data_IF_633387527682
#
_entry.id   IF_633387527682
#
_cell.length_a   1.000
_cell.length_b   1.000
_cell.length_c   1.000
_cell.angle_alpha   90.00
_cell.angle_beta   90.00
_cell.angle_gamma   90.00
#
_symmetry.space_group_name_H-M   'P 1'
#
loop_
_entity.id
_entity.type
_entity.pdbx_description
1 polymer ?
2 non-polymer ?
3 water ?
#
# COMPACT_ATOMS: atom_id res chain seq x y z
N UNK A 9 3.18 6.44 27.85
CA UNK A 9 4.37 6.00 27.04
C UNK A 9 3.98 5.08 25.89
N UNK A 10 3.14 4.09 26.19
CA UNK A 10 2.37 3.41 25.16
C UNK A 10 1.62 4.54 24.45
N UNK A 11 1.18 5.51 25.26
CA UNK A 11 0.52 6.72 24.81
C UNK A 11 1.40 7.63 23.99
N UNK A 12 2.56 8.01 24.51
CA UNK A 12 3.47 8.92 23.80
C UNK A 12 3.83 8.39 22.40
N UNK A 13 4.23 7.13 22.31
CA UNK A 13 4.50 6.50 21.01
C UNK A 13 3.25 6.53 20.10
N UNK A 14 2.09 6.09 20.59
CA UNK A 14 0.88 6.11 19.73
C UNK A 14 0.54 7.55 19.31
N UNK A 15 0.69 8.48 20.24
CA UNK A 15 0.47 9.89 19.97
C UNK A 15 1.41 10.43 18.90
N UNK A 16 2.71 10.26 19.06
CA UNK A 16 3.67 10.80 18.09
C UNK A 16 3.39 10.29 16.67
N UNK A 17 2.95 9.04 16.50
CA UNK A 17 2.59 8.55 15.15
C UNK A 17 1.22 9.01 14.68
N UNK A 18 0.36 9.41 15.62
CA UNK A 18 -0.85 10.17 15.28
C UNK A 18 -0.49 11.50 14.64
N UNK A 19 0.62 12.08 15.08
CA UNK A 19 1.06 13.37 14.59
C UNK A 19 1.94 13.30 13.35
N UNK A 20 2.18 12.10 12.86
CA UNK A 20 3.05 11.90 11.72
C UNK A 20 2.15 11.57 10.54
N UNK A 21 2.13 12.41 9.51
CA UNK A 21 1.27 12.18 8.34
C UNK A 21 1.90 11.14 7.40
N UNK A 22 1.13 10.64 6.45
CA UNK A 22 1.64 9.60 5.58
C UNK A 22 0.88 9.57 4.25
N UNK A 23 1.53 9.13 3.19
CA UNK A 23 0.83 8.87 1.95
C UNK A 23 0.14 7.54 2.01
N UNK A 24 -0.83 7.32 1.11
CA UNK A 24 -1.67 6.13 1.16
C UNK A 24 -1.43 5.33 -0.12
N UNK A 25 -1.06 4.05 0.04
CA UNK A 25 -0.94 3.10 -1.06
C UNK A 25 -1.82 1.88 -0.76
N UNK A 26 -2.04 1.00 -1.74
CA UNK A 26 -2.67 -0.30 -1.52
C UNK A 26 -1.80 -1.43 -2.06
N UNK A 27 -1.64 -2.47 -1.24
CA UNK A 27 -0.83 -3.66 -1.59
C UNK A 27 -1.80 -4.74 -1.97
N UNK A 28 -1.50 -5.46 -3.04
CA UNK A 28 -2.37 -6.57 -3.51
C UNK A 28 -1.52 -7.83 -3.63
N UNK A 29 -2.10 -9.00 -3.35
CA UNK A 29 -1.40 -10.25 -3.53
C UNK A 29 -2.43 -11.28 -3.91
N UNK A 30 -2.01 -12.20 -4.76
CA UNK A 30 -2.84 -13.34 -5.19
C UNK A 30 -2.33 -14.62 -4.52
N UNK A 31 -3.05 -15.03 -3.49
CA UNK A 31 -2.69 -16.19 -2.71
C UNK A 31 -3.38 -17.42 -3.28
N UNK A 32 -2.64 -18.13 -4.12
CA UNK A 32 -3.11 -19.36 -4.68
C UNK A 32 -4.49 -19.24 -5.23
N UNK A 33 -4.72 -18.17 -5.98
CA UNK A 33 -5.97 -17.99 -6.68
C UNK A 33 -6.94 -16.97 -6.12
N UNK A 34 -6.80 -16.59 -4.86
CA UNK A 34 -7.74 -15.66 -4.25
C UNK A 34 -7.01 -14.34 -4.05
N UNK A 35 -7.58 -13.21 -4.51
CA UNK A 35 -6.94 -11.92 -4.31
C UNK A 35 -7.08 -11.41 -2.90
N UNK A 36 -5.99 -10.86 -2.39
CA UNK A 36 -5.97 -10.20 -1.11
C UNK A 36 -5.35 -8.84 -1.33
N UNK A 37 -5.66 -7.88 -0.47
CA UNK A 37 -5.01 -6.56 -0.58
C UNK A 37 -5.37 -5.70 0.60
N UNK A 38 -4.61 -4.65 0.83
CA UNK A 38 -4.86 -3.85 2.00
C UNK A 38 -4.25 -2.46 1.85
N UNK A 39 -4.91 -1.47 2.43
CA UNK A 39 -4.44 -0.09 2.44
C UNK A 39 -3.26 -0.06 3.38
N UNK A 40 -2.27 0.77 3.07
CA UNK A 40 -1.03 0.84 3.81
C UNK A 40 -0.52 2.28 3.83
N UNK A 41 -0.06 2.71 4.98
CA UNK A 41 0.60 4.01 5.10
C UNK A 41 2.12 3.93 5.32
N UNK A 42 2.72 2.75 5.22
CA UNK A 42 4.16 2.62 5.51
C UNK A 42 5.06 2.37 4.32
N UNK A 43 4.50 2.44 3.13
CA UNK A 43 5.24 2.09 1.94
C UNK A 43 6.29 3.19 1.81
N UNK A 44 7.55 2.82 1.58
CA UNK A 44 8.69 3.78 1.46
C UNK A 44 9.64 3.21 0.47
N UNK A 45 10.22 4.09 -0.31
CA UNK A 45 11.36 3.77 -1.14
C UNK A 45 12.57 3.30 -0.32
N UNK A 46 13.24 2.23 -0.79
CA UNK A 46 14.49 1.75 -0.21
C UNK A 46 15.71 1.98 -1.08
N UNK A 47 15.63 1.58 -2.34
CA UNK A 47 16.78 1.76 -3.23
C UNK A 47 16.37 1.95 -4.66
N UNK A 48 17.30 2.47 -5.44
CA UNK A 48 17.07 2.77 -6.84
C UNK A 48 17.58 1.68 -7.76
N UNK A 49 18.75 1.12 -7.45
CA UNK A 49 19.33 0.07 -8.26
C UNK A 49 19.80 -1.05 -7.39
N UNK A 50 19.13 -2.20 -7.43
CA UNK A 50 17.84 -2.37 -8.03
C UNK A 50 16.80 -1.57 -7.23
N UNK A 51 15.65 -1.33 -7.84
CA UNK A 51 14.56 -0.65 -7.22
C UNK A 51 13.91 -1.52 -6.18
N UNK A 52 13.81 -0.98 -4.96
CA UNK A 52 13.13 -1.67 -3.87
C UNK A 52 12.31 -0.72 -3.02
N UNK A 53 11.27 -1.26 -2.38
CA UNK A 53 10.50 -0.53 -1.41
C UNK A 53 10.25 -1.44 -0.23
N UNK A 54 9.85 -0.83 0.88
CA UNK A 54 9.53 -1.54 2.11
C UNK A 54 8.15 -1.13 2.60
N UNK A 55 7.48 -2.01 3.34
CA UNK A 55 6.35 -1.63 4.17
C UNK A 55 6.30 -2.53 5.41
N UNK A 56 5.49 -2.12 6.37
CA UNK A 56 5.27 -2.88 7.58
C UNK A 56 3.82 -3.37 7.63
N UNK A 57 3.62 -4.53 8.24
CA UNK A 57 2.26 -4.99 8.48
C UNK A 57 2.19 -5.89 9.68
N UNK A 58 0.95 -6.12 10.11
CA UNK A 58 0.64 -6.88 11.29
C UNK A 58 0.52 -8.34 10.84
N UNK A 59 1.06 -9.24 11.64
CA UNK A 59 0.93 -10.68 11.35
C UNK A 59 -0.47 -11.17 11.58
N UNK A 60 -1.29 -10.32 12.19
CA UNK A 60 -2.72 -10.63 12.36
C UNK A 60 -3.56 -10.04 11.24
N UNK A 61 -2.98 -9.33 10.28
CA UNK A 61 -3.74 -8.91 9.12
C UNK A 61 -4.35 -10.11 8.44
N UNK A 62 -5.54 -9.95 7.91
CA UNK A 62 -6.18 -11.01 7.10
C UNK A 62 -5.34 -11.32 5.86
N UNK A 63 -4.42 -10.45 5.52
CA UNK A 63 -3.57 -10.68 4.37
C UNK A 63 -2.18 -11.22 4.72
N UNK A 64 -1.89 -11.48 6.00
CA UNK A 64 -0.52 -11.91 6.35
C UNK A 64 -0.15 -13.29 5.72
N UNK A 65 -1.04 -14.28 5.80
CA UNK A 65 -0.71 -15.53 5.21
C UNK A 65 -0.45 -15.42 3.72
N UNK A 66 -1.17 -14.54 3.01
CA UNK A 66 -0.94 -14.33 1.56
C UNK A 66 0.47 -13.80 1.36
N UNK A 67 0.84 -12.84 2.19
CA UNK A 67 2.17 -12.22 2.11
C UNK A 67 3.32 -13.16 2.53
N UNK A 68 3.12 -13.90 3.62
CA UNK A 68 4.03 -14.92 4.08
C UNK A 68 4.34 -16.02 3.05
N UNK A 69 3.34 -16.38 2.25
CA UNK A 69 3.41 -17.51 1.36
C UNK A 69 3.35 -17.19 -0.12
N UNK A 70 3.48 -15.92 -0.49
CA UNK A 70 3.50 -15.53 -1.88
C UNK A 70 4.68 -14.68 -2.19
N UNK A 71 5.13 -14.72 -3.44
CA UNK A 71 6.26 -13.89 -3.85
C UNK A 71 5.92 -12.58 -4.57
N UNK A 72 5.02 -12.60 -5.55
CA UNK A 72 4.70 -11.36 -6.28
C UNK A 72 3.58 -10.62 -5.62
N UNK A 73 3.77 -9.31 -5.51
CA UNK A 73 2.78 -8.39 -4.99
C UNK A 73 2.72 -7.11 -5.83
N UNK A 74 1.62 -6.39 -5.69
CA UNK A 74 1.48 -5.07 -6.32
C UNK A 74 1.40 -3.98 -5.27
N UNK A 75 1.96 -2.82 -5.58
CA UNK A 75 1.67 -1.63 -4.80
C UNK A 75 1.04 -0.53 -5.66
N UNK A 76 0.01 0.12 -5.12
CA UNK A 76 -0.73 1.17 -5.85
C UNK A 76 -0.67 2.48 -5.13
N UNK A 77 -0.18 3.50 -5.81
CA UNK A 77 -0.19 4.88 -5.28
C UNK A 77 -1.55 5.46 -5.63
N UNK A 78 -2.09 6.22 -4.69
CA UNK A 78 -3.46 6.70 -4.71
C UNK A 78 -3.49 8.21 -4.85
N UNK A 79 -4.47 8.70 -5.60
CA UNK A 79 -4.79 10.11 -5.56
C UNK A 79 -6.08 10.39 -4.82
N UNK A 80 -6.47 11.65 -4.80
CA UNK A 80 -7.70 12.05 -4.12
C UNK A 80 -8.93 11.38 -4.66
N UNK A 81 -8.96 11.08 -5.96
CA UNK A 81 -10.11 10.38 -6.53
C UNK A 81 -10.14 8.92 -6.10
N UNK A 82 -9.11 8.45 -5.41
CA UNK A 82 -9.08 7.06 -4.96
C UNK A 82 -9.43 6.92 -3.45
N UNK A 83 -10.06 7.92 -2.83
CA UNK A 83 -10.30 7.82 -1.41
C UNK A 83 -11.25 6.67 -1.09
N UNK A 84 -12.22 6.42 -1.95
CA UNK A 84 -13.20 5.38 -1.70
C UNK A 84 -12.53 4.00 -1.72
N UNK A 85 -11.53 3.85 -2.58
CA UNK A 85 -10.81 2.62 -2.73
C UNK A 85 -9.91 2.40 -1.52
N UNK A 86 -9.24 3.46 -1.08
CA UNK A 86 -8.50 3.46 0.19
C UNK A 86 -9.35 2.97 1.37
N UNK A 87 -10.54 3.52 1.53
CA UNK A 87 -11.43 3.12 2.62
C UNK A 87 -11.90 1.65 2.50
N UNK A 88 -12.30 1.26 1.28
CA UNK A 88 -12.59 -0.15 0.90
C UNK A 88 -11.54 -1.12 1.43
N UNK A 89 -10.29 -0.78 1.16
CA UNK A 89 -9.16 -1.65 1.42
C UNK A 89 -8.61 -1.56 2.84
N UNK A 90 -9.27 -0.74 3.67
CA UNK A 90 -8.93 -0.61 5.08
C UNK A 90 -9.97 -1.28 5.97
N UNK A 91 -11.14 -1.59 5.41
CA UNK A 91 -12.27 -2.13 6.17
C UNK A 91 -12.44 -3.62 5.90
N UNK A 92 -13.32 -4.25 6.67
CA UNK A 92 -13.40 -5.67 6.68
C UNK A 92 -14.29 -6.25 5.60
N UNK A 93 -14.99 -5.45 4.80
CA UNK A 93 -15.91 -6.03 3.81
C UNK A 93 -15.09 -6.71 2.69
N UNK A 94 -15.71 -7.50 1.83
CA UNK A 94 -14.97 -8.13 0.74
C UNK A 94 -14.39 -7.05 -0.18
N UNK A 95 -13.07 -6.95 -0.19
CA UNK A 95 -12.40 -5.84 -0.85
C UNK A 95 -12.40 -5.94 -2.37
N UNK A 96 -12.60 -7.14 -2.90
CA UNK A 96 -12.52 -7.36 -4.34
C UNK A 96 -13.87 -7.55 -4.98
N UNK A 97 -14.94 -7.36 -4.20
CA UNK A 97 -16.30 -7.36 -4.75
C UNK A 97 -16.53 -6.05 -5.52
N UNK A 98 -16.80 -6.15 -6.83
CA UNK A 98 -16.92 -5.00 -7.74
C UNK A 98 -15.99 -5.16 -8.93
N UNK A 99 -16.12 -4.30 -9.93
CA UNK A 99 -15.32 -4.38 -11.16
C UNK A 99 -14.10 -3.45 -11.17
N UNK A 100 -13.55 -3.18 -9.99
CA UNK A 100 -12.45 -2.22 -9.84
C UNK A 100 -11.00 -2.74 -9.90
N UNK A 101 -10.82 -3.93 -10.44
CA UNK A 101 -9.51 -4.54 -10.51
C UNK A 101 -9.49 -5.62 -11.56
N UNK A 102 -8.30 -6.02 -11.95
CA UNK A 102 -8.12 -7.22 -12.72
C UNK A 102 -6.73 -7.77 -12.54
N UNK A 103 -6.56 -9.04 -12.90
CA UNK A 103 -5.28 -9.72 -12.78
C UNK A 103 -4.33 -9.18 -13.81
N UNK A 104 -3.15 -8.78 -13.36
CA UNK A 104 -2.09 -8.33 -14.24
C UNK A 104 -0.93 -9.31 -14.28
N UNK A 105 0.27 -8.80 -14.63
CA UNK A 105 1.52 -9.56 -14.63
C UNK A 105 1.68 -10.40 -13.38
N UNK A 106 2.18 -11.62 -13.56
CA UNK A 106 2.35 -12.60 -12.50
C UNK A 106 1.06 -12.89 -11.74
N UNK A 107 -0.09 -12.60 -12.36
CA UNK A 107 -1.40 -12.81 -11.74
C UNK A 107 -1.59 -11.93 -10.50
N UNK A 108 -0.84 -10.85 -10.41
CA UNK A 108 -1.01 -9.88 -9.33
C UNK A 108 -2.32 -9.12 -9.60
N UNK A 109 -3.13 -8.89 -8.54
CA UNK A 109 -4.32 -8.07 -8.74
C UNK A 109 -3.96 -6.60 -8.88
N UNK A 110 -4.34 -6.04 -10.01
CA UNK A 110 -4.12 -4.65 -10.36
C UNK A 110 -5.44 -3.85 -10.28
N UNK A 111 -5.42 -2.82 -9.43
CA UNK A 111 -6.52 -1.94 -9.20
C UNK A 111 -6.52 -0.87 -10.25
N UNK A 112 -7.69 -0.65 -10.84
CA UNK A 112 -7.93 0.35 -11.88
C UNK A 112 -7.89 1.77 -11.35
N UNK A 113 -7.55 2.70 -12.23
CA UNK A 113 -7.78 4.13 -11.99
C UNK A 113 -6.97 4.71 -10.86
N UNK A 114 -5.78 4.19 -10.61
CA UNK A 114 -4.92 4.68 -9.50
C UNK A 114 -3.86 5.61 -10.11
N UNK A 115 -3.05 6.23 -9.27
CA UNK A 115 -1.98 7.13 -9.73
C UNK A 115 -0.87 6.38 -10.49
N UNK A 116 -0.73 5.10 -10.16
CA UNK A 116 0.13 4.18 -10.84
C UNK A 116 0.39 3.03 -9.92
N UNK A 117 1.00 1.99 -10.46
CA UNK A 117 1.38 0.81 -9.68
C UNK A 117 2.76 0.27 -10.04
N UNK A 118 3.28 -0.54 -9.11
CA UNK A 118 4.50 -1.29 -9.32
C UNK A 118 4.25 -2.74 -8.93
N UNK A 119 4.89 -3.68 -9.61
CA UNK A 119 4.87 -5.09 -9.24
C UNK A 119 6.26 -5.49 -8.74
N UNK A 120 6.30 -6.22 -7.64
CA UNK A 120 7.56 -6.61 -7.04
C UNK A 120 7.57 -8.05 -6.61
N UNK A 121 8.78 -8.55 -6.37
CA UNK A 121 9.01 -9.83 -5.74
C UNK A 121 9.42 -9.55 -4.32
N UNK A 122 8.69 -10.15 -3.38
CA UNK A 122 9.12 -10.09 -1.99
C UNK A 122 10.42 -10.85 -1.82
N UNK A 123 11.43 -10.16 -1.29
CA UNK A 123 12.76 -10.75 -1.03
C UNK A 123 12.75 -11.51 0.29
N UNK A 124 12.18 -10.91 1.31
CA UNK A 124 12.18 -11.47 2.63
C UNK A 124 11.20 -10.67 3.44
N UNK A 125 10.74 -11.26 4.54
CA UNK A 125 10.04 -10.55 5.60
C UNK A 125 10.84 -10.69 6.88
N UNK A 126 10.97 -9.60 7.65
CA UNK A 126 11.65 -9.62 8.93
C UNK A 126 10.59 -9.61 10.01
N UNK A 127 10.33 -10.77 10.60
CA UNK A 127 9.15 -10.93 11.42
C UNK A 127 9.47 -10.85 12.88
N UNK A 128 8.75 -9.97 13.55
CA UNK A 128 8.78 -9.89 14.98
C UNK A 128 7.57 -10.65 15.52
N UNK A 129 7.17 -10.36 16.75
CA UNK A 129 6.08 -11.12 17.36
C UNK A 129 4.77 -10.90 16.64
N UNK A 130 4.42 -9.66 16.36
CA UNK A 130 3.12 -9.40 15.78
C UNK A 130 3.17 -8.60 14.53
N UNK A 131 4.36 -8.18 14.11
CA UNK A 131 4.46 -7.40 12.90
C UNK A 131 5.69 -7.78 12.13
N UNK A 132 5.71 -7.43 10.86
CA UNK A 132 6.86 -7.71 9.98
C UNK A 132 7.22 -6.52 9.11
N UNK A 133 8.52 -6.39 8.81
CA UNK A 133 8.99 -5.55 7.72
C UNK A 133 9.05 -6.40 6.45
N UNK A 134 8.45 -5.91 5.36
CA UNK A 134 8.48 -6.62 4.10
C UNK A 134 9.33 -5.79 3.14
N UNK A 135 10.33 -6.44 2.52
CA UNK A 135 11.24 -5.86 1.52
C UNK A 135 10.93 -6.42 0.14
N UNK A 136 10.72 -5.55 -0.84
CA UNK A 136 10.20 -5.96 -2.16
C UNK A 136 11.13 -5.39 -3.21
N UNK A 137 11.51 -6.20 -4.19
CA UNK A 137 12.25 -5.71 -5.35
C UNK A 137 11.28 -5.56 -6.53
N UNK A 138 11.32 -4.39 -7.18
CA UNK A 138 10.34 -4.01 -8.16
C UNK A 138 10.77 -4.60 -9.49
N UNK A 139 9.86 -5.27 -10.17
CA UNK A 139 10.15 -5.90 -11.47
C UNK A 139 9.32 -5.33 -12.62
N UNK A 140 8.29 -4.56 -12.31
CA UNK A 140 7.40 -4.05 -13.35
C UNK A 140 6.62 -2.88 -12.79
N UNK A 141 6.07 -2.04 -13.66
CA UNK A 141 5.22 -0.94 -13.19
C UNK A 141 4.67 -0.10 -14.30
N UNK A 142 3.83 0.87 -13.95
CA UNK A 142 3.10 1.66 -14.91
C UNK A 142 2.56 2.89 -14.20
N UNK A 143 2.86 4.05 -14.76
CA UNK A 143 2.34 5.30 -14.26
C UNK A 143 0.86 5.42 -14.66
N UNK A 144 0.02 5.87 -13.72
CA UNK A 144 -1.41 6.03 -13.98
C UNK A 144 -1.69 7.49 -14.28
N UNK A 145 -2.91 7.93 -13.97
CA UNK A 145 -3.29 9.33 -14.19
C UNK A 145 -2.67 10.17 -13.09
N UNK A 146 -1.94 11.21 -13.49
CA UNK A 146 -1.38 12.17 -12.54
C UNK A 146 -2.58 12.88 -11.87
N UNK A 147 -2.36 13.38 -10.65
CA UNK A 147 -3.40 13.96 -9.81
C UNK A 147 -2.73 14.43 -8.53
N UNK A 148 -3.49 14.61 -7.47
CA UNK A 148 -2.97 15.01 -6.17
C UNK A 148 -2.91 13.77 -5.28
N UNK A 149 -1.75 13.52 -4.66
CA UNK A 149 -1.64 12.35 -3.77
C UNK A 149 -2.61 12.35 -2.61
N UNK A 150 -3.02 11.16 -2.21
CA UNK A 150 -3.84 10.97 -1.01
C UNK A 150 -2.93 10.78 0.21
N UNK A 151 -3.28 11.51 1.27
CA UNK A 151 -2.59 11.44 2.54
C UNK A 151 -3.53 10.95 3.61
N UNK A 152 -2.96 10.45 4.69
CA UNK A 152 -3.75 10.06 5.85
C UNK A 152 -3.05 10.57 7.09
N UNK A 153 -3.80 11.20 7.97
CA UNK A 153 -3.22 11.86 9.10
C UNK A 153 -4.28 11.89 10.19
N UNK A 154 -3.84 11.55 11.39
CA UNK A 154 -4.68 11.50 12.59
C UNK A 154 -6.11 11.05 12.26
N UNK A 155 -6.21 9.91 11.60
CA UNK A 155 -7.50 9.31 11.31
C UNK A 155 -8.31 9.93 10.20
N UNK A 156 -7.74 10.81 9.37
CA UNK A 156 -8.53 11.39 8.30
C UNK A 156 -7.74 11.39 7.01
N UNK A 157 -8.44 11.18 5.90
CA UNK A 157 -7.85 11.37 4.58
C UNK A 157 -7.74 12.84 4.29
N UNK A 158 -6.57 13.26 3.80
CA UNK A 158 -6.22 14.63 3.57
C UNK A 158 -5.59 14.77 2.19
N UNK A 159 -5.44 16.01 1.77
CA UNK A 159 -4.74 16.31 0.54
C UNK A 159 -3.61 17.27 0.87
N UNK A 160 -2.51 17.18 0.14
CA UNK A 160 -1.40 18.07 0.42
C UNK A 160 -1.60 19.40 -0.30
N UNK A 161 -1.37 20.50 0.41
CA UNK A 161 -1.42 21.81 -0.23
C UNK A 161 -0.04 22.40 -0.07
N UNK A 162 0.63 22.74 -1.17
CA UNK A 162 1.98 23.22 -0.90
C UNK A 162 1.99 24.47 -0.06
N UNK A 163 3.09 24.66 0.66
CA UNK A 163 3.27 25.82 1.49
C UNK A 163 3.67 27.02 0.63
N UNK A 164 3.29 28.21 1.05
CA UNK A 164 3.55 29.38 0.23
C UNK A 164 5.02 29.47 -0.05
N UNK A 165 5.39 29.86 -1.27
CA UNK A 165 6.79 30.10 -1.63
C UNK A 165 6.84 31.25 -2.60
N UNK A 166 7.72 32.18 -2.35
CA UNK A 166 7.82 33.39 -3.15
C UNK A 166 8.41 33.06 -4.55
N UNK A 167 9.14 31.94 -4.57
CA UNK A 167 9.90 31.26 -5.67
C UNK A 167 11.24 31.87 -5.93
X LIG B 1 4.24 -17.41 9.11
X LIG B 1 5.07 -17.84 7.93
X LIG B 1 4.99 -16.39 9.95
X LIG B 1 2.98 -16.84 8.51
X LIG B 1 3.85 -18.57 10.00
#
# INVERSE_FOLDING_TARGET
GXTSDNAAFEGTFKEMFRRHAAGVAIITVNYNGTPYGFTATSVASLSAQPPRFTFNMARSSSSWPAIANTTHIGVHMLGLDNQELADRFARTKNRFEGDHWELGPYEVPILKDVAGWLIGKIQMRLSFENNAVVVVEVVEGQVGEDGTPLLYHSGAYSQPVPLDYEI
PO4 P O1 O2 O3 O4
#
